data_IF_638976986288
#
_entry.id   IF_638976986288
#
_cell.length_a   1.000
_cell.length_b   1.000
_cell.length_c   1.000
_cell.angle_alpha   90.00
_cell.angle_beta   90.00
_cell.angle_gamma   90.00
#
_symmetry.space_group_name_H-M   'P 1'
#
loop_
_entity.id
_entity.type
_entity.pdbx_description
1 polymer ?
#
# COMPACT_ATOMS: atom_id res chain seq x y z
N UNK A 1 2.93 24.45 26.10
CA UNK A 1 3.59 24.04 24.69
C UNK A 1 2.28 24.70 24.03
N UNK A 2 2.32 25.75 22.69
CA UNK A 2 1.33 26.34 22.00
C UNK A 2 1.10 24.70 21.18
N UNK A 3 -0.41 25.36 20.20
CA UNK A 3 -1.09 24.52 19.40
C UNK A 3 -0.48 24.38 18.58
N UNK A 4 0.71 25.13 18.25
CA UNK A 4 1.60 24.94 16.49
C UNK A 4 2.50 24.23 17.11
N UNK A 5 2.89 23.99 18.37
CA UNK A 5 4.42 23.13 19.21
C UNK A 5 3.29 21.81 18.93
N UNK A 6 2.46 21.18 19.38
CA UNK A 6 1.67 19.90 19.39
C UNK A 6 1.18 19.68 18.16
N UNK A 7 0.76 20.00 16.92
CA UNK A 7 0.51 20.26 15.88
C UNK A 7 1.49 19.45 15.24
N UNK A 8 2.68 20.12 15.01
CA UNK A 8 4.29 19.73 14.51
C UNK A 8 4.95 18.41 15.04
N UNK A 9 5.26 18.32 16.90
CA UNK A 9 4.84 17.07 16.87
C UNK A 9 4.23 15.59 16.69
N UNK A 10 2.53 15.82 16.62
CA UNK A 10 1.81 15.18 16.14
C UNK A 10 2.07 14.88 14.15
N UNK A 11 2.52 15.66 13.79
CA UNK A 11 2.86 15.86 12.31
C UNK A 11 4.38 14.56 11.97
N UNK A 12 5.03 15.21 12.93
CA UNK A 12 6.71 14.65 13.13
C UNK A 12 6.25 13.13 13.34
N UNK A 13 5.28 12.70 14.29
CA UNK A 13 5.15 11.20 14.68
C UNK A 13 4.33 10.77 13.85
N UNK A 14 3.21 10.97 13.12
CA UNK A 14 2.74 10.50 12.17
C UNK A 14 3.53 10.35 11.03
N UNK A 15 4.58 11.00 10.60
CA UNK A 15 5.43 10.73 9.23
C UNK A 15 6.61 9.33 10.42
N UNK A 16 7.26 9.03 10.82
CA UNK A 16 7.69 8.65 11.08
C UNK A 16 7.28 6.95 11.58
N UNK A 17 5.74 6.79 12.12
CA UNK A 17 4.88 5.38 12.36
C UNK A 17 4.89 5.39 10.96
N UNK A 18 4.68 6.03 10.22
CA UNK A 18 4.36 5.96 8.47
C UNK A 18 5.44 5.38 7.38
N UNK A 19 6.55 5.84 7.52
CA UNK A 19 8.08 5.28 7.30
C UNK A 19 8.49 3.99 8.24
N UNK A 20 8.16 3.72 9.48
CA UNK A 20 8.40 2.32 9.73
C UNK A 20 7.37 0.88 9.62
N UNK A 21 6.10 2.00 9.13
CA UNK A 21 5.41 0.67 8.23
C UNK A 21 6.10 0.01 7.12
N UNK A 22 6.35 1.37 6.44
CA UNK A 22 7.09 1.47 4.58
C UNK A 22 7.86 0.21 5.19
N UNK A 23 9.04 0.46 6.07
CA UNK A 23 10.01 -0.14 5.91
C UNK A 23 10.15 -1.78 6.54
N UNK A 24 8.88 -1.73 7.44
CA UNK A 24 8.41 -3.07 7.78
C UNK A 24 7.41 -3.86 6.69
N UNK A 25 6.90 -3.77 5.59
CA UNK A 25 6.19 -4.54 4.90
C UNK A 25 7.39 -4.45 3.40
N UNK A 26 8.47 -3.51 3.33
CA UNK A 26 9.15 -3.63 2.30
C UNK A 26 10.25 -4.91 2.92
N UNK A 27 10.74 -4.90 4.01
CA UNK A 27 11.37 -6.12 4.20
C UNK A 27 10.91 -7.32 4.57
N UNK A 28 9.79 -7.11 5.01
CA UNK A 28 8.73 -8.54 4.39
C UNK A 28 8.35 -8.95 3.23
N UNK A 29 8.23 -8.14 2.29
CA UNK A 29 8.13 -8.26 0.94
C UNK A 29 9.20 -9.05 0.37
N UNK A 30 10.51 -8.25 0.72
CA UNK A 30 11.63 -8.79 0.04
C UNK A 30 12.33 -10.57 0.97
N UNK A 31 11.66 -10.51 1.99
CA UNK A 31 12.02 -11.94 2.39
C UNK A 31 11.19 -12.86 2.10
N UNK A 32 9.68 -12.53 1.94
CA UNK A 32 9.27 -13.62 0.86
C UNK A 32 9.60 -13.74 -0.53
N UNK A 33 9.78 -12.64 -1.07
CA UNK A 33 10.05 -12.67 -2.53
C UNK A 33 11.76 -13.45 -2.71
N UNK A 34 12.83 -13.60 -1.88
CA UNK A 34 13.73 -14.33 -1.53
C UNK A 34 13.57 -15.80 -1.46
N UNK A 35 12.57 -15.97 -0.59
CA UNK A 35 12.31 -17.40 -0.50
C UNK A 35 11.49 -17.80 -1.73
N UNK A 36 11.04 -17.43 -2.23
CA UNK A 36 9.96 -17.62 -3.68
C UNK A 36 8.67 -17.82 -3.64
N UNK A 37 8.51 -17.43 -2.31
CA UNK A 37 6.76 -17.53 -2.06
C UNK A 37 5.98 -16.62 -2.84
N UNK A 38 5.72 -16.12 -3.95
CA UNK A 38 4.78 -15.37 -4.36
C UNK A 38 3.67 -15.78 -4.35
N UNK A 39 2.89 -16.76 -4.20
CA UNK A 39 1.36 -16.79 -3.56
C UNK A 39 1.15 -16.24 -2.61
N UNK A 40 2.25 -16.36 -1.67
CA UNK A 40 1.94 -15.61 -0.50
C UNK A 40 1.57 -14.08 -0.33
N UNK A 41 2.86 -13.49 -1.19
CA UNK A 41 3.02 -12.28 -2.26
C UNK A 41 1.62 -11.43 -2.44
N UNK A 42 1.24 -12.23 -3.61
CA UNK A 42 -0.60 -12.16 -4.21
C UNK A 42 -1.48 -12.05 -2.93
N UNK A 43 -1.07 -12.97 -2.32
CA UNK A 43 -2.50 -13.36 -1.38
C UNK A 43 -2.68 -11.79 -0.26
N UNK A 44 -1.07 -11.39 0.15
CA UNK A 44 -1.00 -9.89 0.99
C UNK A 44 -1.44 -9.15 0.12
N UNK A 45 -0.85 -8.88 -0.86
CA UNK A 45 -1.38 -7.30 -2.14
C UNK A 45 -2.78 -7.51 -1.86
N UNK A 46 -3.57 -8.91 -2.34
CA UNK A 46 -5.09 -8.81 -2.50
C UNK A 46 -5.79 -8.59 -1.19
N UNK A 47 -4.80 -8.68 0.30
CA UNK A 47 -5.64 -8.37 1.42
C UNK A 47 -5.42 -7.33 1.45
N UNK A 48 -4.14 -6.39 1.10
CA UNK A 48 -4.22 -4.77 1.23
C UNK A 48 -5.30 -4.05 0.44
N UNK A 49 -5.21 -4.70 -0.89
CA UNK A 49 -6.49 -4.02 -1.54
C UNK A 49 -7.63 -3.77 -1.12
N UNK A 50 -8.04 -5.01 -0.48
CA UNK A 50 -8.98 -5.54 0.04
C UNK A 50 -9.59 -4.26 1.42
N UNK A 51 -8.72 -4.04 2.21
CA UNK A 51 -8.62 -3.17 3.12
C UNK A 51 -8.58 -1.62 2.85
N UNK A 52 -8.02 -1.64 1.79
CA UNK A 52 -7.66 0.14 1.53
C UNK A 52 -9.57 0.42 0.88
N UNK A 53 -10.42 -1.29 0.34
CA UNK A 53 -11.57 -0.46 -0.05
C UNK A 53 -12.26 -0.90 0.98
N UNK A 54 -12.62 -1.23 2.16
CA UNK A 54 -13.27 -1.12 3.22
C UNK A 54 -12.65 0.52 3.79
N UNK A 55 -11.41 0.58 4.01
CA UNK A 55 -11.50 1.82 4.57
C UNK A 55 -11.78 3.13 3.44
N UNK A 56 -11.60 2.93 2.29
CA UNK A 56 -12.82 4.08 1.68
C UNK A 56 -14.26 3.77 1.79
N UNK A 57 -15.01 2.28 1.89
CA UNK A 57 -16.13 2.72 1.93
C UNK A 57 -16.66 2.99 3.75
N UNK A 58 -15.68 2.67 4.05
CA UNK A 58 -16.35 3.92 6.07
C UNK A 58 -16.26 5.43 5.65
N UNK A 59 -15.81 5.75 4.86
CA UNK A 59 -15.76 7.09 4.87
C UNK A 59 -17.33 7.86 4.51
N UNK A 60 -18.33 8.01 5.41
CA UNK A 60 -19.51 8.66 5.13
C UNK A 60 -19.72 9.55 3.82
N UNK A 61 -18.87 10.47 3.93
CA UNK A 61 -19.01 11.87 2.87
C UNK A 61 -18.12 11.63 1.57
N UNK A 62 -19.54 11.72 0.65
CA UNK A 62 -18.88 11.09 -0.88
C UNK A 62 -17.30 11.79 -1.04
N UNK A 63 -17.71 13.20 -1.40
CA UNK A 63 -16.91 14.56 -1.70
C UNK A 63 -15.37 13.54 -1.34
N UNK A 64 -15.01 14.02 0.28
CA UNK A 64 -14.02 13.40 0.98
C UNK A 64 -13.63 11.92 0.58
N UNK A 65 -14.52 10.99 0.65
CA UNK A 65 -13.99 9.49 0.20
C UNK A 65 -13.50 9.92 -1.09
N UNK A 66 -13.94 10.39 -2.49
CA UNK A 66 -13.52 10.60 -3.74
C UNK A 66 -12.18 11.22 -3.80
N UNK A 67 -11.71 12.61 -3.23
CA UNK A 67 -10.88 13.08 -3.01
C UNK A 67 -9.99 11.87 -2.13
N UNK A 68 -10.15 11.21 -0.93
CA UNK A 68 -8.51 10.25 -0.94
C UNK A 68 -8.84 8.93 -1.81
N UNK A 69 -9.44 8.74 -2.28
CA UNK A 69 -9.28 7.86 -3.17
C UNK A 69 -8.21 8.27 -4.67
N UNK A 70 -8.64 9.91 -4.84
CA UNK A 70 -7.74 10.71 -5.81
C UNK A 70 -6.61 10.67 -5.63
N UNK A 71 -6.14 10.91 -4.35
CA UNK A 71 -4.64 10.84 -3.95
C UNK A 71 -3.92 9.62 -3.79
N UNK A 72 -4.84 8.44 -3.51
CA UNK A 72 -4.27 7.13 -3.22
C UNK A 72 -4.34 6.70 -4.76
N UNK A 73 -4.64 6.74 -5.32
CA UNK A 73 -4.30 6.64 -6.85
C UNK A 73 -3.17 7.23 -7.90
N UNK A 74 -2.93 8.35 -7.55
CA UNK A 74 -1.68 9.26 -7.46
C UNK A 74 -0.67 8.97 -6.76
N UNK A 75 -0.55 8.29 -5.40
CA UNK A 75 0.65 8.23 -4.56
C UNK A 75 0.83 6.50 -5.35
N UNK A 76 -0.04 5.95 -5.29
CA UNK A 76 0.43 4.56 -5.62
C UNK A 76 0.64 4.52 -7.48
N UNK A 77 0.12 5.09 -8.31
CA UNK A 77 0.84 5.75 -9.70
C UNK A 77 2.43 5.99 -9.35
N UNK A 78 2.55 6.85 -8.60
CA UNK A 78 4.13 7.57 -8.20
C UNK A 78 4.81 6.09 -7.66
N UNK A 79 4.53 5.22 -7.05
CA UNK A 79 5.29 4.42 -5.79
C UNK A 79 5.51 3.18 -7.34
N UNK A 80 4.66 3.07 -8.06
CA UNK A 80 5.02 1.65 -9.46
C UNK A 80 6.05 2.36 -10.31
N UNK A 81 6.05 3.77 -10.25
CA UNK A 81 6.69 4.48 -11.46
C UNK A 81 8.25 4.72 -10.53
N UNK A 82 8.12 5.15 -9.90
CA UNK A 82 9.81 4.62 -8.89
C UNK A 82 10.40 3.34 -8.91
N UNK A 83 9.16 2.37 -8.89
CA UNK A 83 9.36 1.36 -9.08
C UNK A 83 9.83 0.16 -10.30
N UNK A 84 9.28 0.97 -11.41
CA UNK A 84 9.48 0.35 -12.24
C UNK A 84 10.54 0.11 -13.39
N UNK A 85 11.52 1.18 -12.49
CA UNK A 85 13.30 0.96 -13.01
C UNK A 85 13.96 -0.16 -12.07
N UNK A 86 12.80 -0.84 -10.91
CA UNK A 86 14.35 -1.51 -10.28
C UNK A 86 13.91 -3.28 -10.34
N UNK A 87 13.01 -3.98 -10.70
CA UNK A 87 12.96 -5.39 -11.53
C UNK A 87 11.76 -5.93 -11.66
N UNK A 88 11.50 -6.54 -12.65
CA UNK A 88 10.60 -8.02 -12.67
C UNK A 88 9.08 -7.83 -13.17
N UNK A 89 8.69 -8.03 -13.96
CA UNK A 89 7.40 -8.01 -14.38
C UNK A 89 6.36 -8.70 -13.01
N UNK A 90 5.59 -7.64 -12.40
CA UNK A 90 4.30 -8.32 -11.35
C UNK A 90 4.02 -9.57 -12.38
N UNK A 91 3.72 -10.56 -12.39
CA UNK A 91 3.23 -12.13 -13.26
C UNK A 91 1.47 -11.30 -12.30
N UNK A 92 0.59 -11.01 -13.12
CA UNK A 92 -0.82 -10.20 -12.76
C UNK A 92 -1.38 -11.89 -12.79
N UNK A 93 -1.03 -12.31 -11.42
CA UNK A 93 -2.18 -13.46 -11.05
C UNK A 93 -3.32 -13.29 -10.75
N UNK A 94 -4.21 -13.92 -11.41
CA UNK A 94 -6.12 -13.80 -11.48
C UNK A 94 -6.40 -14.74 -10.71
N UNK A 95 -6.90 -15.26 -9.87
CA UNK A 95 -7.42 -16.08 -9.11
C UNK A 95 -8.57 -16.34 -10.29
N UNK A 96 -8.24 -17.56 -10.98
CA UNK A 96 -9.44 -18.04 -11.23
C UNK A 96 -8.60 -18.79 -12.86
N UNK A 97 -7.71 -18.53 -13.62
CA UNK A 97 -7.27 -19.31 -14.58
C UNK A 97 -6.64 -20.80 -13.72
N UNK A 98 -6.94 -22.17 -14.23
CA UNK A 98 -6.55 -23.41 -13.79
C UNK A 98 -5.53 -23.12 -14.82
N UNK A 99 -4.01 -23.38 -14.40
CA UNK A 99 -3.18 -23.74 -15.72
C UNK A 99 -3.21 -25.24 -16.12
N UNK A 100 -4.34 -25.63 -16.41
CA UNK A 100 -4.17 -27.30 -16.82
C UNK A 100 -4.51 -26.92 -18.51
N UNK A 101 -3.88 -27.02 -19.32
CA UNK A 101 -3.08 -27.69 -20.82
C UNK A 101 -1.99 -27.20 -21.53
#
# INVERSE_FOLDING_TARGET
MSDASWKSEQDRQTLALSESLQQTIDAFGKELSGAGRQPILNAVASALVCVTGAMLASVEDRCIRKELRRVMDRGLSRAIAANEGKQGSAQIVRPGRRADA
#
